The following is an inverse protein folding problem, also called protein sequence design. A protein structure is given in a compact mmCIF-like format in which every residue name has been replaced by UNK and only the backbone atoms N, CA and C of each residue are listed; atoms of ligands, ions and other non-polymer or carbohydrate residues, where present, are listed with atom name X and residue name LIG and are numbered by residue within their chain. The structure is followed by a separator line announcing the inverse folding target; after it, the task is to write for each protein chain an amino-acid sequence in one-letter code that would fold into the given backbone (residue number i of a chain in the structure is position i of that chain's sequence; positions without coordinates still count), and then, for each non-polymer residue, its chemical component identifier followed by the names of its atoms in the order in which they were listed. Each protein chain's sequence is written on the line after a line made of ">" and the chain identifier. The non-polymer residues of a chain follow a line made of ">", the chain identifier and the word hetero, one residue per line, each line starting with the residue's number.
data_IF_483016830148
#
_entry.id   IF_483016830148
#
_cell.length_a   1.000
_cell.length_b   1.000
_cell.length_c   1.000
_cell.angle_alpha   90.00
_cell.angle_beta   90.00
_cell.angle_gamma   90.00
#
_symmetry.space_group_name_H-M   'P 1'
#
loop_
_entity.id
_entity.type
_entity.pdbx_description
1 polymer ?
#
# COMPACT_ATOMS: atom_id res chain seq x y z
N UNK A 1 -23.35 -6.67 19.64
CA UNK A 1 -22.04 -7.55 20.12
C UNK A 1 -20.96 -6.34 18.81
N UNK A 2 -19.26 -6.52 19.07
CA UNK A 2 -18.43 -6.10 18.15
C UNK A 2 -19.00 -6.30 16.63
N UNK A 3 -19.10 -7.64 16.97
CA UNK A 3 -19.01 -7.90 15.36
C UNK A 3 -20.43 -8.74 14.92
N UNK A 4 -21.34 -8.85 15.53
CA UNK A 4 -23.02 -9.16 15.22
C UNK A 4 -23.75 -7.83 15.82
N UNK A 5 -25.16 -7.72 14.69
CA UNK A 5 -25.67 -6.86 14.55
C UNK A 5 -26.45 -6.89 15.86
N UNK A 6 -27.60 -5.88 16.07
CA UNK A 6 -27.88 -5.40 17.30
C UNK A 6 -29.00 -7.10 17.91
N UNK A 7 -29.07 -6.89 18.93
CA UNK A 7 -30.16 -8.03 19.51
C UNK A 7 -29.22 -9.71 19.29
N UNK A 8 -28.47 -9.50 19.06
CA UNK A 8 -27.91 -10.86 19.03
C UNK A 8 -27.62 -11.35 20.53
N UNK A 9 -27.82 -12.60 21.24
CA UNK A 9 -27.99 -12.84 22.42
C UNK A 9 -26.43 -12.96 23.21
N UNK A 10 -26.46 -12.88 24.46
CA UNK A 10 -24.62 -12.67 24.52
C UNK A 10 -24.21 -14.23 24.40
N UNK A 11 -24.91 -14.85 24.43
CA UNK A 11 -24.17 -16.23 24.66
C UNK A 11 -23.66 -16.58 22.83
N UNK A 12 -24.82 -16.19 22.01
CA UNK A 12 -24.07 -16.28 20.87
C UNK A 12 -22.96 -15.06 20.32
N UNK A 13 -22.82 -14.36 20.97
CA UNK A 13 -22.16 -13.24 20.83
C UNK A 13 -20.33 -13.97 20.14
N UNK A 14 -20.10 -13.28 18.75
CA UNK A 14 -18.31 -13.93 18.66
C UNK A 14 -17.53 -13.13 19.77
N UNK A 15 -17.08 -14.01 20.33
CA UNK A 15 -15.69 -13.32 21.25
C UNK A 15 -14.38 -13.57 20.72
N UNK A 16 -13.78 -12.18 21.03
CA UNK A 16 -12.75 -11.98 20.50
C UNK A 16 -11.35 -12.28 21.47
N UNK A 17 -10.63 -12.85 20.71
CA UNK A 17 -9.55 -13.20 21.45
C UNK A 17 -8.67 -12.31 21.75
N UNK A 18 -8.66 -11.95 23.06
CA UNK A 18 -8.13 -10.53 24.00
C UNK A 18 -7.25 -10.87 25.39
N UNK A 19 -6.18 -10.93 25.49
CA UNK A 19 -5.02 -11.10 26.52
C UNK A 19 -4.68 -9.80 26.82
N UNK A 20 -5.13 -8.69 26.95
CA UNK A 20 -4.67 -7.54 27.65
C UNK A 20 -5.87 -6.21 27.37
N UNK A 21 -5.97 -5.69 28.84
CA UNK A 21 -7.03 -4.82 28.84
C UNK A 21 -6.75 -3.55 27.90
N UNK A 22 -5.77 -3.07 27.86
CA UNK A 22 -6.02 -1.72 27.04
C UNK A 22 -6.05 -2.41 25.02
N UNK A 23 -6.32 -3.45 25.05
CA UNK A 23 -7.36 -3.54 23.92
C UNK A 23 -9.12 -3.96 24.19
N UNK A 24 -9.26 -4.01 24.82
CA UNK A 24 -10.77 -3.80 25.29
C UNK A 24 -11.28 -2.75 24.92
N UNK A 25 -10.73 -1.74 25.83
CA UNK A 25 -10.49 -0.10 25.40
C UNK A 25 -10.41 0.25 24.10
N UNK A 26 -9.89 -0.01 23.48
CA UNK A 26 -9.63 0.40 21.69
C UNK A 26 -10.88 -0.57 21.05
N UNK A 27 -11.69 -1.84 21.62
CA UNK A 27 -12.62 -2.00 20.85
C UNK A 27 -13.83 -1.36 21.56
N UNK A 28 -13.91 -0.96 22.91
CA UNK A 28 -15.04 -0.10 23.19
C UNK A 28 -14.93 1.70 22.75
N UNK A 29 -13.94 2.24 21.71
CA UNK A 29 -13.91 3.08 21.06
C UNK A 29 -14.27 3.08 19.68
N UNK A 30 -13.90 2.05 19.41
CA UNK A 30 -14.21 1.35 18.13
C UNK A 30 -16.06 1.26 18.13
N UNK A 31 -16.75 0.75 18.79
CA UNK A 31 -18.06 0.48 19.13
C UNK A 31 -18.65 1.93 19.17
N UNK A 32 -18.39 2.78 19.89
CA UNK A 32 -18.64 3.84 20.30
C UNK A 32 -18.88 5.22 19.51
N UNK A 33 -18.19 4.71 17.93
CA UNK A 33 -17.90 5.56 16.56
C UNK A 33 -19.52 5.51 16.14
N UNK A 34 -19.83 6.84 15.85
CA UNK A 34 -21.28 7.09 15.30
C UNK A 34 -21.96 7.20 14.19
N UNK A 35 -20.68 6.19 13.19
CA UNK A 35 -21.00 5.51 12.10
C UNK A 35 -20.03 4.70 11.95
N UNK A 36 -20.17 4.01 10.89
CA UNK A 36 -19.84 2.50 9.88
C UNK A 36 -20.11 2.64 8.93
N UNK A 37 -19.04 2.26 7.90
CA UNK A 37 -19.26 1.86 6.51
C UNK A 37 -20.70 1.39 6.19
N UNK A 38 -21.30 0.85 6.81
CA UNK A 38 -22.48 -0.29 6.54
C UNK A 38 -23.36 1.05 6.52
N UNK A 39 -23.72 1.83 7.31
CA UNK A 39 -24.17 2.86 7.39
C UNK A 39 -24.54 3.79 6.19
N UNK A 40 -23.92 3.88 5.10
CA UNK A 40 -23.74 4.95 4.17
C UNK A 40 -24.27 4.00 2.76
N UNK A 41 -25.52 3.71 2.86
CA UNK A 41 -26.46 2.92 1.65
C UNK A 41 -26.30 3.84 0.80
N UNK A 42 -25.90 3.48 -0.61
CA UNK A 42 -26.07 3.62 -1.43
C UNK A 42 -25.17 4.98 -2.21
N UNK A 43 -24.63 5.25 -0.96
CA UNK A 43 -22.74 5.83 -1.08
C UNK A 43 -22.00 5.12 -1.53
N UNK A 44 -21.87 3.91 -1.33
CA UNK A 44 -20.89 3.15 -2.21
C UNK A 44 -21.30 1.70 -2.55
N UNK A 45 -20.32 1.04 -3.52
CA UNK A 45 -20.71 -0.14 -4.10
C UNK A 45 -19.22 -1.35 -3.77
N UNK A 46 -19.58 -2.45 -3.68
CA UNK A 46 -18.66 -3.02 -3.44
C UNK A 46 -18.92 -4.24 -4.33
N UNK A 47 -17.97 -5.12 -5.33
CA UNK A 47 -17.62 -6.00 -5.53
C UNK A 47 -16.37 -7.05 -5.42
N UNK A 48 -16.51 -8.40 -6.43
CA UNK A 48 -15.86 -9.15 -6.79
C UNK A 48 -15.62 -8.98 -7.77
N UNK A 49 -16.19 -8.53 -8.96
CA UNK A 49 -15.69 -8.16 -10.15
C UNK A 49 -16.25 -9.52 -11.37
N UNK A 50 -14.93 -10.03 -11.53
CA UNK A 50 -14.74 -11.26 -12.13
C UNK A 50 -14.60 -12.39 -11.44
N UNK A 51 -14.99 -13.67 -11.36
CA UNK A 51 -15.09 -15.03 -10.97
C UNK A 51 -13.83 -15.31 -11.88
N UNK A 52 -12.26 -15.59 -11.68
CA UNK A 52 -11.56 -16.32 -12.25
C UNK A 52 -11.65 -16.96 -13.37
N UNK A 53 -12.57 -18.24 -12.28
CA UNK A 53 -13.04 -19.84 -12.98
C UNK A 53 -13.68 -19.19 -14.07
N UNK A 54 -15.05 -18.81 -13.93
CA UNK A 54 -16.44 -18.55 -14.54
C UNK A 54 -15.81 -17.64 -15.71
N UNK A 55 -15.30 -16.28 -15.56
CA UNK A 55 -14.83 -15.37 -16.32
C UNK A 55 -14.29 -15.67 -17.63
N UNK A 56 -13.08 -17.11 -17.46
CA UNK A 56 -12.51 -17.92 -18.21
C UNK A 56 -13.45 -18.85 -18.79
N UNK A 57 -14.60 -19.51 -18.49
CA UNK A 57 -15.30 -20.55 -19.08
C UNK A 57 -16.30 -20.04 -19.72
N UNK A 58 -16.71 -18.76 -19.49
CA UNK A 58 -17.73 -17.92 -20.61
C UNK A 58 -17.35 -17.27 -21.72
N UNK A 59 -15.28 -16.72 -21.63
CA UNK A 59 -14.86 -16.00 -22.73
C UNK A 59 -14.85 -14.24 -22.15
N UNK A 60 -14.69 -14.25 -21.59
CA UNK A 60 -14.89 -12.65 -20.76
C UNK A 60 -13.34 -12.06 -20.65
N UNK A 61 -12.79 -13.05 -20.47
CA UNK A 61 -11.46 -13.20 -19.87
C UNK A 61 -10.63 -14.34 -20.58
N UNK A 62 -9.52 -14.27 -20.37
CA UNK A 62 -8.30 -15.39 -20.91
C UNK A 62 -7.20 -15.28 -20.32
N UNK A 63 -5.97 -16.26 -19.52
CA UNK A 63 -4.78 -15.77 -18.95
C UNK A 63 -4.21 -15.96 -20.02
N UNK A 64 -3.30 -14.62 -20.27
CA UNK A 64 -2.58 -14.21 -21.05
C UNK A 64 -1.51 -13.44 -20.62
N UNK A 65 -0.02 -13.49 -20.05
CA UNK A 65 0.70 -12.58 -19.64
C UNK A 65 1.58 -11.64 -20.56
N UNK A 66 0.93 -10.24 -20.49
CA UNK A 66 1.97 -9.43 -20.99
C UNK A 66 1.52 -8.36 -20.32
N UNK A 67 2.34 -7.00 -20.66
CA UNK A 67 1.71 -5.64 -20.52
C UNK A 67 0.82 -5.34 -21.13
N UNK A 68 -0.16 -4.95 -20.66
CA UNK A 68 -1.22 -4.24 -21.40
C UNK A 68 -1.07 -2.98 -21.89
N UNK A 69 -1.52 -2.52 -23.53
CA UNK A 69 -1.64 -1.11 -23.82
C UNK A 69 -2.08 -0.11 -23.56
N UNK A 70 -3.36 -0.38 -22.68
CA UNK A 70 -3.71 0.78 -22.13
C UNK A 70 -4.53 -0.13 -20.35
N UNK A 71 -5.18 0.74 -19.60
CA UNK A 71 -5.82 0.20 -18.01
C UNK A 71 -6.86 -0.64 -18.49
N UNK A 72 -7.56 -0.71 -19.77
CA UNK A 72 -8.81 -1.19 -19.93
C UNK A 72 -8.46 -2.76 -20.10
N UNK A 73 -7.23 -2.98 -20.97
CA UNK A 73 -6.56 -4.55 -21.04
C UNK A 73 -5.97 -4.88 -19.80
N UNK A 74 -5.81 -3.84 -18.43
CA UNK A 74 -5.50 -4.43 -17.35
C UNK A 74 -6.18 -5.15 -16.12
N UNK A 75 -5.94 -6.51 -15.77
CA UNK A 75 -6.62 -6.93 -15.34
C UNK A 75 -6.19 -7.57 -14.26
N UNK A 76 -6.44 -6.52 -12.85
CA UNK A 76 -5.54 -6.81 -11.82
C UNK A 76 -6.03 -7.54 -11.27
N UNK A 77 -4.92 -8.56 -10.07
CA UNK A 77 -4.69 -9.14 -9.08
C UNK A 77 -4.15 -9.32 -7.84
N UNK A 78 -4.42 -9.91 -7.11
CA UNK A 78 -3.57 -9.08 -5.42
C UNK A 78 -2.40 -9.31 -5.83
N UNK A 79 -1.27 -9.64 -6.20
CA UNK A 79 0.30 -9.58 -5.95
C UNK A 79 0.37 -7.73 -6.30
N UNK A 80 -0.35 -7.42 -7.50
CA UNK A 80 -0.35 -6.42 -8.29
C UNK A 80 0.42 -4.99 -6.75
N UNK A 81 -0.38 -5.23 -5.70
CA UNK A 81 -0.60 -3.74 -5.06
C UNK A 81 0.22 -4.83 -3.16
N UNK A 82 0.34 -3.24 -3.02
CA UNK A 82 0.32 -3.65 -0.85
C UNK A 82 -0.32 -2.54 -0.69
N UNK A 83 -0.41 -2.61 0.76
CA UNK A 83 -0.98 -1.24 1.37
C UNK A 83 -0.20 0.00 1.19
N UNK A 84 -1.33 1.08 0.71
CA UNK A 84 -1.01 1.98 0.18
C UNK A 84 -0.28 2.25 -1.22
N UNK A 85 -0.16 0.99 -2.03
CA UNK A 85 1.02 0.87 -2.64
C UNK A 85 0.10 -0.07 -4.03
N UNK A 86 -0.16 0.91 -5.08
CA UNK A 86 -0.81 0.56 -6.66
C UNK A 86 -0.17 -0.41 -6.94
N UNK A 87 1.62 -0.10 -7.11
CA UNK A 87 1.92 -0.43 -7.64
C UNK A 87 3.92 -1.27 -6.82
N UNK A 88 3.04 -2.52 -6.81
CA UNK A 88 3.86 -3.33 -5.35
C UNK A 88 4.90 -4.16 -6.56
N UNK A 89 4.33 -5.28 -7.04
CA UNK A 89 5.31 -6.20 -8.10
C UNK A 89 4.12 -6.03 -9.32
N UNK A 90 5.13 -7.02 -10.57
CA UNK A 90 4.71 -7.23 -11.78
C UNK A 90 4.71 -9.06 -11.52
N UNK A 91 4.32 -9.85 -12.49
CA UNK A 91 4.57 -10.98 -13.13
C UNK A 91 5.72 -11.13 -13.69
N UNK A 92 6.15 -12.14 -13.68
CA UNK A 92 7.39 -12.24 -15.04
C UNK A 92 6.83 -13.22 -15.94
N UNK A 93 7.47 -12.79 -17.10
CA UNK A 93 7.04 -12.89 -18.60
C UNK A 93 6.32 -14.66 -18.12
N UNK A 94 6.81 -15.69 -18.14
CA UNK A 94 7.34 -17.17 -17.47
C UNK A 94 6.19 -16.95 -15.78
N UNK A 95 5.29 -16.56 -16.02
CA UNK A 95 4.10 -17.04 -14.13
C UNK A 95 3.45 -17.81 -14.05
N UNK A 96 3.72 -19.31 -13.77
CA UNK A 96 3.88 -20.88 -13.72
C UNK A 96 3.55 -20.78 -12.15
N UNK A 97 3.69 -20.08 -11.22
CA UNK A 97 3.99 -20.32 -9.78
C UNK A 97 3.82 -18.86 -8.95
N UNK A 98 2.73 -19.09 -7.71
CA UNK A 98 2.72 -18.09 -7.46
C UNK A 98 3.42 -16.81 -6.50
N UNK A 99 4.99 -17.44 -6.95
CA UNK A 99 6.40 -16.35 -6.52
C UNK A 99 6.98 -15.87 -7.82
N UNK A 100 6.83 -16.05 -8.93
CA UNK A 100 6.56 -15.76 -10.03
C UNK A 100 6.12 -13.84 -10.41
N UNK A 101 6.94 -13.31 -8.79
CA UNK A 101 6.62 -12.14 -9.04
C UNK A 101 7.62 -11.66 -8.77
N UNK A 102 8.17 -10.17 -9.62
CA UNK A 102 9.24 -9.51 -9.24
C UNK A 102 8.28 -8.04 -8.08
N UNK A 103 9.31 -7.35 -7.74
CA UNK A 103 8.92 -6.41 -7.00
C UNK A 103 9.23 -4.92 -7.59
N UNK A 104 8.17 -3.83 -7.91
CA UNK A 104 8.75 -2.57 -8.50
C UNK A 104 9.28 -1.69 -8.07
N UNK A 105 10.22 -0.93 -8.22
CA UNK A 105 11.06 -0.15 -8.30
C UNK A 105 10.46 1.09 -8.63
N UNK A 106 9.64 2.55 -7.35
CA UNK A 106 8.73 3.30 -7.53
C UNK A 106 9.70 4.44 -7.94
N UNK A 107 11.14 4.40 -7.75
CA UNK A 107 11.76 5.84 -7.68
C UNK A 107 11.94 5.70 -9.63
N UNK A 108 11.75 4.67 -10.08
CA UNK A 108 12.41 5.05 -11.68
C UNK A 108 11.34 4.00 -12.28
N UNK A 109 10.08 3.55 -12.00
CA UNK A 109 9.00 3.19 -13.15
C UNK A 109 8.66 4.65 -13.92
N UNK A 110 8.65 4.52 -15.38
CA UNK A 110 7.55 5.39 -15.95
C UNK A 110 6.80 5.97 -15.51
N UNK A 111 6.49 7.45 -15.48
CA UNK A 111 4.99 8.17 -15.36
C UNK A 111 3.77 7.13 -15.88
N UNK A 112 4.07 6.73 -16.80
CA UNK A 112 2.51 6.11 -17.31
C UNK A 112 2.69 4.57 -17.10
N UNK A 113 3.66 3.89 -16.82
CA UNK A 113 4.03 2.57 -16.55
C UNK A 113 2.17 1.69 -16.10
N UNK A 114 2.53 0.51 -16.71
CA UNK A 114 1.38 -0.25 -16.17
C UNK A 114 2.44 -1.56 -16.21
N UNK A 115 1.93 -2.58 -15.46
CA UNK A 115 2.34 -3.73 -14.63
C UNK A 115 2.05 -4.67 -15.57
N UNK A 116 2.70 -6.05 -15.86
CA UNK A 116 2.05 -7.21 -16.61
C UNK A 116 0.99 -7.67 -15.78
N UNK A 117 0.20 -8.21 -16.72
CA UNK A 117 -0.73 -8.83 -16.03
C UNK A 117 -0.87 -10.08 -16.44
N UNK A 118 -1.48 -11.21 -15.48
CA UNK A 118 -1.66 -12.32 -15.94
C UNK A 118 -3.25 -12.92 -17.30
N UNK A 119 -3.94 -11.97 -16.85
CA UNK A 119 -5.29 -11.86 -17.20
C UNK A 119 -5.92 -11.13 -17.88
N UNK A 120 -6.37 -10.98 -19.26
CA UNK A 120 -6.69 -10.02 -20.41
C UNK A 120 -8.25 -9.89 -20.47
N UNK A 121 -8.65 -8.82 -21.38
CA UNK A 121 -10.86 -9.36 -21.71
C UNK A 121 -10.16 -10.16 -23.23
N UNK A 122 -11.00 -11.14 -23.30
CA UNK A 122 -11.29 -12.02 -24.32
C UNK A 122 -12.76 -11.90 -24.77
N UNK A 123 -12.91 -11.30 -24.95
CA UNK A 123 -14.57 -10.73 -25.54
C UNK A 123 -14.69 -9.59 -26.40
N UNK A 124 -15.46 -8.85 -27.09
CA UNK A 124 -15.10 -7.54 -27.60
C UNK A 124 -15.74 -6.58 -26.55
N UNK A 125 -15.13 -5.22 -26.89
CA UNK A 125 -15.62 -4.34 -26.10
C UNK A 125 -16.89 -3.93 -25.71
N UNK A 126 -17.93 -4.08 -26.38
CA UNK A 126 -19.32 -3.89 -26.09
C UNK A 126 -19.60 -4.95 -25.16
N UNK A 127 -19.42 -6.13 -25.37
CA UNK A 127 -19.70 -7.54 -24.41
C UNK A 127 -18.84 -7.41 -22.84
N UNK A 128 -17.97 -6.67 -23.12
CA UNK A 128 -17.30 -6.48 -21.75
C UNK A 128 -17.60 -5.63 -21.07
N UNK A 129 -18.41 -4.63 -21.73
CA UNK A 129 -18.62 -3.79 -20.90
C UNK A 129 -19.68 -3.62 -20.07
N UNK A 130 -20.68 -4.80 -20.94
CA UNK A 130 -22.13 -5.43 -20.46
C UNK A 130 -22.14 -6.41 -19.33
N UNK A 131 -20.59 -6.92 -19.56
CA UNK A 131 -20.39 -7.58 -18.11
C UNK A 131 -19.67 -7.25 -17.23
N UNK A 132 -19.25 -6.28 -16.96
CA UNK A 132 -18.79 -5.26 -16.11
C UNK A 132 -19.56 -4.85 -15.03
N UNK A 133 -19.97 -5.26 -14.00
CA UNK A 133 -20.85 -4.57 -12.92
C UNK A 133 -20.70 -3.02 -12.84
N UNK A 134 -22.42 -2.69 -12.96
CA UNK A 134 -22.61 -1.27 -12.20
C UNK A 134 -22.76 -0.61 -11.01
N UNK A 135 -22.41 0.46 -10.55
CA UNK A 135 -22.51 0.90 -9.01
C UNK A 135 -24.21 1.16 -9.44
N UNK A 136 -24.81 1.05 -7.99
CA UNK A 136 -26.25 1.60 -7.92
C UNK A 136 -26.84 2.91 -7.74
N UNK A 137 -26.19 3.89 -8.22
CA UNK A 137 -26.12 4.76 -8.33
C UNK A 137 -26.60 5.77 -9.83
N UNK A 138 -27.02 7.00 -10.16
CA UNK A 138 -27.21 7.48 -11.20
C UNK A 138 -26.42 8.50 -10.95
N UNK A 139 -25.50 9.09 -11.48
CA UNK A 139 -24.97 10.61 -11.50
C UNK A 139 -25.84 11.33 -11.98
N UNK A 140 -25.50 12.93 -11.11
CA UNK A 140 -26.37 13.72 -11.89
C UNK A 140 -26.26 14.11 -13.42
N UNK A 141 -27.57 14.16 -14.43
CA UNK A 141 -27.45 14.17 -15.80
C UNK A 141 -27.57 13.03 -16.62
N UNK A 142 -27.21 11.76 -15.65
CA UNK A 142 -27.25 10.31 -17.16
C UNK A 142 -28.53 10.01 -16.37
N UNK A 143 -29.18 8.74 -17.36
CA UNK A 143 -30.48 8.30 -17.71
C UNK A 143 -29.78 6.61 -16.72
N UNK A 144 -28.68 6.29 -16.81
CA UNK A 144 -28.21 4.49 -16.32
C UNK A 144 -27.20 4.77 -15.54
N UNK A 145 -26.65 3.74 -14.54
CA UNK A 145 -25.67 4.03 -13.50
C UNK A 145 -24.40 3.27 -14.26
N UNK A 146 -23.42 4.34 -13.79
CA UNK A 146 -22.24 4.01 -14.63
C UNK A 146 -21.34 2.98 -14.50
N UNK A 147 -20.15 1.83 -15.01
CA UNK A 147 -19.58 0.88 -14.51
C UNK A 147 -18.77 1.14 -13.62
N UNK A 148 -18.65 -0.01 -12.93
CA UNK A 148 -17.50 0.28 -11.27
C UNK A 148 -16.02 0.54 -11.89
N UNK A 149 -15.88 0.15 -13.53
CA UNK A 149 -14.62 0.67 -13.69
C UNK A 149 -14.70 2.28 -14.24
N UNK A 150 -15.28 2.92 -13.88
CA UNK A 150 -15.64 4.49 -14.48
C UNK A 150 -14.72 5.47 -13.15
N UNK A 151 -15.01 4.53 -12.03
CA UNK A 151 -14.98 5.52 -11.36
C UNK A 151 -13.11 4.87 -10.80
N UNK A 152 -12.46 5.69 -9.60
CA UNK A 152 -11.60 5.32 -8.88
C UNK A 152 -11.39 4.47 -7.99
N UNK A 153 -11.16 3.02 -7.64
CA UNK A 153 -11.56 2.49 -6.49
C UNK A 153 -10.71 2.59 -5.47
N UNK A 154 -11.43 1.73 -3.95
CA UNK A 154 -10.51 1.49 -3.31
C UNK A 154 -10.47 -0.31 -3.06
N UNK A 155 -9.02 -1.11 -3.99
CA UNK A 155 -8.85 -2.30 -3.77
C UNK A 155 -8.21 -3.22 -2.63
N UNK A 156 -8.71 -3.60 -1.88
CA UNK A 156 -8.47 -4.86 -1.29
C UNK A 156 -8.35 -6.18 -1.78
N UNK A 157 -6.89 -6.94 -0.95
CA UNK A 157 -7.14 -9.01 -1.15
C UNK A 157 -8.09 -9.16 -0.32
N UNK A 158 -8.66 -10.34 -1.45
CA UNK A 158 -9.53 -11.12 -0.82
C UNK A 158 -9.67 -12.33 0.34
N UNK A 159 -7.91 -12.68 -0.05
CA UNK A 159 -7.44 -13.33 0.89
C UNK A 159 -7.40 -12.50 1.93
N UNK A 160 -7.03 -13.47 3.27
CA UNK A 160 -6.63 -12.41 4.69
C UNK A 160 -5.25 -13.43 5.15
N UNK A 161 -4.21 -13.46 5.73
CA UNK A 161 -3.42 -13.96 6.53
C UNK A 161 -3.42 -12.96 7.63
N UNK A 162 -3.95 -13.89 8.59
CA UNK A 162 -3.92 -13.01 9.97
C UNK A 162 -2.19 -13.11 10.24
N UNK A 163 -1.49 -14.11 10.56
CA UNK A 163 -0.17 -14.35 10.53
C UNK A 163 0.57 -13.57 9.80
N UNK A 164 0.35 -12.76 8.72
CA UNK A 164 1.67 -12.26 8.16
C UNK A 164 1.59 -11.31 8.18
N UNK A 165 2.78 -10.30 7.94
CA UNK A 165 2.79 -8.65 8.02
C UNK A 165 2.07 -7.86 8.29
N UNK A 166 0.98 -7.88 6.76
CA UNK A 166 -0.13 -7.39 7.40
C UNK A 166 -1.37 -8.56 6.92
N UNK A 167 -2.64 -8.02 7.31
CA UNK A 167 -3.68 -9.04 7.20
C UNK A 167 -4.51 -8.35 6.28
N UNK A 168 -4.84 -7.05 6.32
CA UNK A 168 -5.70 -6.24 5.34
C UNK A 168 -4.80 -5.33 4.33
N UNK A 169 -4.64 -5.83 3.36
CA UNK A 169 -3.85 -5.17 1.98
C UNK A 169 -5.02 -4.51 1.14
N UNK A 170 -5.00 -3.15 1.43
CA UNK A 170 -5.48 -2.25 0.50
C UNK A 170 -4.37 -0.89 -0.48
N UNK A 171 -5.14 -0.68 -1.75
CA UNK A 171 -4.70 0.48 -2.42
C UNK A 171 -5.83 1.02 -3.55
N UNK A 172 -5.59 2.13 -3.50
CA UNK A 172 -6.25 2.76 -4.70
C UNK A 172 -6.39 2.40 -5.78
N UNK A 173 -7.48 1.82 -6.98
CA UNK A 173 -6.90 1.71 -8.39
C UNK A 173 -7.28 2.50 -9.07
N UNK A 174 -6.50 3.22 -10.07
CA UNK A 174 -7.25 3.72 -11.38
C UNK A 174 -8.36 3.45 -12.16
N UNK A 175 -9.45 3.81 -12.88
CA UNK A 175 -10.42 3.93 -14.17
C UNK A 175 -9.92 2.98 -14.81
N UNK A 176 -10.69 2.38 -15.39
CA UNK A 176 -10.96 1.29 -16.59
C UNK A 176 -10.14 -0.26 -16.20
N UNK A 177 -9.43 -0.13 -15.01
CA UNK A 177 -8.79 -1.17 -14.40
C UNK A 177 -10.21 -2.57 -14.25
N UNK A 178 -9.84 -3.58 -14.48
CA UNK A 178 -10.82 -4.84 -14.13
C UNK A 178 -10.22 -5.67 -13.11
N UNK A 179 -10.31 -6.37 -12.00
CA UNK A 179 -10.22 -7.27 -11.44
C UNK A 179 -10.69 -8.65 -11.00
N UNK A 180 -9.25 -9.36 -10.53
CA UNK A 180 -10.15 -11.36 -10.60
C UNK A 180 -10.68 -11.03 -9.23
N UNK A 181 -12.14 -11.80 -8.89
CA UNK A 181 -12.32 -12.63 -7.30
C UNK A 181 -11.29 -12.51 -6.09
N UNK A 182 -10.12 -12.76 -6.63
CA UNK A 182 -9.01 -12.38 -5.59
C UNK A 182 -9.05 -11.15 -4.61
N UNK A 183 -9.32 -9.95 -5.10
CA UNK A 183 -9.30 -8.55 -4.83
C UNK A 183 -11.24 -8.55 -4.65
N UNK A 184 -11.53 -7.53 -3.76
CA UNK A 184 -12.57 -7.04 -3.67
C UNK A 184 -12.41 -5.60 -3.89
N UNK A 185 -13.23 -4.88 -4.20
CA UNK A 185 -13.13 -3.29 -4.62
C UNK A 185 -14.34 -2.34 -4.29
N UNK A 186 -13.96 -1.30 -3.72
CA UNK A 186 -15.09 -0.62 -3.31
C UNK A 186 -15.20 0.80 -3.82
N UNK A 187 -16.15 0.86 -4.81
CA UNK A 187 -16.77 2.44 -5.70
C UNK A 187 -17.42 2.89 -4.45
N UNK A 188 -16.85 4.77 -4.24
CA UNK A 188 -17.59 5.59 -3.74
C UNK A 188 -18.33 6.74 -4.78
N UNK A 189 -19.37 7.64 -4.77
CA UNK A 189 -19.77 8.15 -4.99
C UNK A 189 -19.28 9.86 -4.13
N UNK A 190 -18.26 9.69 -3.36
CA UNK A 190 -17.43 10.93 -3.64
C UNK A 190 -16.10 10.83 -3.01
N UNK A 191 -14.70 11.47 -3.80
CA UNK A 191 -13.89 11.11 -3.68
C UNK A 191 -13.31 11.96 -2.54
N UNK A 192 -13.91 12.51 -1.62
CA UNK A 192 -13.32 12.83 0.07
C UNK A 192 -13.72 11.45 0.62
N UNK A 193 -14.81 10.59 0.77
CA UNK A 193 -15.19 9.55 0.98
C UNK A 193 -14.49 8.35 0.66
N UNK A 194 -14.08 8.20 -0.58
CA UNK A 194 -12.67 7.30 -1.09
C UNK A 194 -11.88 7.78 -0.26
N UNK A 195 -10.82 8.54 -0.15
CA UNK A 195 -9.80 8.94 0.31
C UNK A 195 -9.63 8.52 1.91
N UNK A 196 -10.55 8.95 2.82
CA UNK A 196 -10.90 9.05 4.27
C UNK A 196 -11.41 7.58 4.75
N UNK A 197 -11.91 6.43 3.51
CA UNK A 197 -12.13 4.89 3.91
C UNK A 197 -10.67 4.50 3.36
N UNK A 198 -10.10 4.69 2.94
CA UNK A 198 -8.89 4.24 1.92
C UNK A 198 -7.80 4.79 3.21
N UNK A 199 -7.27 6.20 3.86
CA UNK A 199 -6.79 6.41 4.64
C UNK A 199 -7.05 5.49 6.12
N UNK A 200 -8.16 5.16 6.89
CA UNK A 200 -8.62 4.47 7.56
C UNK A 200 -8.10 2.88 7.24
N UNK A 201 -8.47 2.15 6.09
CA UNK A 201 -8.06 0.84 5.32
C UNK A 201 -6.68 0.85 5.54
N UNK A 202 -5.59 2.02 5.10
CA UNK A 202 -4.26 1.80 5.18
C UNK A 202 -3.52 1.87 6.69
N UNK A 203 -4.24 2.22 7.88
CA UNK A 203 -3.81 2.07 9.21
C UNK A 203 -3.48 0.68 9.80
N UNK A 204 -2.91 0.69 10.64
CA UNK A 204 -2.83 -0.61 11.36
C UNK A 204 -3.71 -0.95 12.23
N UNK A 205 -4.59 0.09 12.48
CA UNK A 205 -6.01 0.24 13.17
C UNK A 205 -6.93 -0.54 12.70
N UNK A 206 -6.95 -0.53 11.46
CA UNK A 206 -7.84 -1.44 10.75
C UNK A 206 -7.75 -2.34 10.32
N UNK A 207 -6.70 -2.81 10.04
CA UNK A 207 -5.64 -4.24 9.90
C UNK A 207 -5.50 -5.10 11.71
N UNK A 208 -5.45 -4.36 12.61
CA UNK A 208 -6.06 -5.11 13.94
C UNK A 208 -7.14 -5.88 13.61
N UNK A 209 -8.43 -4.30 13.64
CA UNK A 209 -9.33 -4.77 13.97
C UNK A 209 -9.84 -6.77 12.77
N UNK A 210 -8.85 -6.44 11.29
CA UNK A 210 -9.13 -7.38 10.49
C UNK A 210 -8.77 -8.52 11.30
N UNK A 211 -7.32 -8.65 11.58
CA UNK A 211 -6.97 -9.91 12.30
C UNK A 211 -7.98 -10.24 13.42
N UNK A 212 -8.38 -9.22 14.26
CA UNK A 212 -8.97 -10.01 15.28
C UNK A 212 -10.43 -10.76 14.78
N UNK A 213 -10.71 -10.36 13.79
CA UNK A 213 -12.12 -11.14 13.62
C UNK A 213 -11.58 -12.58 13.30
N UNK A 214 -10.73 -12.99 13.04
CA UNK A 214 -10.45 -14.06 12.55
C UNK A 214 -10.39 -14.92 11.24
N UNK A 215 -10.84 -13.81 10.16
CA UNK A 215 -11.39 -13.90 9.06
C UNK A 215 -9.97 -14.28 7.95
N UNK A 216 -10.24 -14.88 7.18
CA UNK A 216 -9.42 -15.66 6.18
C UNK A 216 -10.05 -15.42 4.84
N UNK A 217 -11.30 -14.58 4.70
CA UNK A 217 -11.53 -14.43 3.25
C UNK A 217 -12.41 -12.74 3.49
N UNK A 218 -11.98 -11.57 3.23
CA UNK A 218 -12.32 -10.47 3.77
C UNK A 218 -13.98 -10.29 3.35
N UNK A 219 -14.76 -11.20 2.11
CA UNK A 219 -16.19 -10.75 1.90
C UNK A 219 -16.65 -9.32 2.22
N UNK A 220 -17.37 -8.68 3.15
CA UNK A 220 -18.11 -7.71 3.00
C UNK A 220 -18.05 -7.48 4.05
N UNK A 221 -16.35 -7.71 5.13
CA UNK A 221 -15.85 -6.99 6.44
C UNK A 221 -16.00 -5.94 6.87
N UNK A 222 -15.58 -4.69 5.64
CA UNK A 222 -14.91 -3.48 6.17
C UNK A 222 -16.11 -2.70 6.50
N UNK A 223 -17.20 -2.34 6.11
CA UNK A 223 -18.97 -2.55 6.25
C UNK A 223 -19.11 -2.45 7.73
N UNK A 224 -18.60 -3.36 8.14
CA UNK A 224 -18.92 -3.74 10.12
C UNK A 224 -17.88 -2.44 10.61
N UNK A 225 -16.80 -1.67 10.41
CA UNK A 225 -15.83 -1.22 10.57
C UNK A 225 -16.42 0.37 10.65
N UNK A 226 -15.75 1.08 12.02
CA UNK A 226 -15.89 2.46 12.55
C UNK A 226 -15.13 3.34 11.32
N UNK A 227 -16.16 4.25 10.88
CA UNK A 227 -16.07 5.27 10.05
C UNK A 227 -15.23 6.44 10.98
N UNK A 228 -14.07 6.99 10.86
CA UNK A 228 -13.38 7.71 11.98
C UNK A 228 -13.68 9.18 11.66
N UNK A 229 -14.23 10.19 12.43
CA UNK A 229 -14.60 11.87 11.52
C UNK A 229 -12.94 12.45 11.77
N UNK A 230 -12.96 12.91 10.00
CA UNK A 230 -11.62 13.19 10.33
C UNK A 230 -11.58 15.03 10.23
N UNK A 231 -12.58 15.60 10.74
CA UNK A 231 -12.89 17.03 10.58
C UNK A 231 -11.69 17.93 10.19
N UNK A 232 -11.00 17.75 11.59
CA UNK A 232 -9.61 18.64 11.72
C UNK A 232 -7.94 18.25 11.34
N UNK A 233 -7.81 16.83 10.60
CA UNK A 233 -7.01 16.19 9.79
C UNK A 233 -7.40 16.00 8.74
N UNK A 234 -8.41 16.36 8.06
CA UNK A 234 -8.81 15.62 6.82
C UNK A 234 -7.49 16.05 6.03
N UNK A 235 -6.99 17.24 5.75
CA UNK A 235 -6.22 17.69 4.74
C UNK A 235 -4.92 16.79 4.68
N UNK A 236 -4.71 16.55 6.08
CA UNK A 236 -3.06 15.15 6.65
C UNK A 236 -3.33 14.17 6.33
N UNK A 237 -4.34 13.43 6.33
CA UNK A 237 -4.93 12.03 5.69
C UNK A 237 -4.83 12.14 4.28
N UNK A 238 -5.45 13.09 3.85
CA UNK A 238 -5.61 13.46 2.43
C UNK A 238 -4.32 13.32 1.51
N UNK A 239 -3.63 14.31 2.11
CA UNK A 239 -2.41 14.49 1.61
C UNK A 239 -1.54 13.28 1.44
N UNK A 240 -1.57 12.55 2.29
CA UNK A 240 -0.63 11.34 2.27
C UNK A 240 -1.18 9.83 2.05
N UNK A 241 -2.69 9.55 1.76
CA UNK A 241 -3.14 9.14 1.18
C UNK A 241 -3.00 9.35 -0.13
N UNK A 242 -3.47 10.53 -1.00
CA UNK A 242 -2.92 10.88 -2.78
C UNK A 242 -1.51 10.60 -2.68
N UNK A 243 -0.65 11.38 -1.92
CA UNK A 243 1.03 10.95 -2.53
C UNK A 243 1.15 9.53 -2.31
N UNK A 244 0.68 8.46 -1.44
CA UNK A 244 0.82 7.16 -1.33
C UNK A 244 0.34 6.52 -2.87
N UNK A 245 -0.38 7.02 -2.71
CA UNK A 245 -1.46 6.12 -4.46
C UNK A 245 -1.47 6.93 -5.78
N UNK A 246 -1.18 7.83 -5.62
CA UNK A 246 -1.29 8.57 -7.22
C UNK A 246 0.08 8.55 -7.70
N UNK A 247 0.70 7.28 -7.75
CA UNK A 247 1.74 6.58 -8.96
C UNK A 247 2.51 6.93 -10.17
N UNK A 248 1.36 7.11 -11.10
CA UNK A 248 0.90 7.34 -12.46
C UNK A 248 0.32 8.23 -13.03
N UNK A 249 0.16 9.10 -14.49
CA UNK A 249 -0.55 9.57 -14.91
C UNK A 249 -2.23 9.14 -15.07
N UNK A 250 -2.46 7.63 -15.08
CA UNK A 250 -3.45 7.16 -14.75
C UNK A 250 -4.56 7.68 -13.73
N UNK A 251 -3.95 8.39 -12.65
CA UNK A 251 -4.70 9.09 -11.47
C UNK A 251 -4.77 10.59 -11.60
N UNK A 252 -4.01 11.56 -12.50
CA UNK A 252 -4.07 12.36 -12.83
C UNK A 252 -5.95 13.45 -12.70
N UNK A 253 -6.50 12.80 -13.14
CA UNK A 253 -7.77 13.21 -12.73
C UNK A 253 -8.28 13.59 -11.15
N UNK A 254 -7.85 12.23 -10.27
CA UNK A 254 -8.29 11.95 -8.93
C UNK A 254 -7.56 12.80 -8.56
N UNK A 255 -6.24 13.18 -8.45
CA UNK A 255 -5.29 14.24 -8.30
C UNK A 255 -6.37 15.48 -8.25
N UNK A 256 -6.03 16.01 -9.80
CA UNK A 256 -6.31 17.33 -9.78
C UNK A 256 -8.03 17.50 -9.03
N UNK A 257 -8.50 16.56 -9.25
CA UNK A 257 -9.83 16.55 -8.78
C UNK A 257 -10.28 16.71 -6.78
N UNK A 258 -8.88 16.14 -6.31
CA UNK A 258 -9.11 16.51 -4.71
C UNK A 258 -7.51 17.35 -4.30
N UNK A 259 -7.33 17.70 -5.12
CA UNK A 259 -5.90 18.75 -4.43
C UNK A 259 -6.48 19.56 -3.57
N UNK A 260 -6.16 19.76 -2.25
CA UNK A 260 -6.29 21.52 -2.09
C UNK A 260 -4.91 22.27 -1.78
N UNK A 261 -4.79 23.33 -1.55
CA UNK A 261 -3.97 24.18 -1.29
C UNK A 261 -3.33 23.80 -0.20
N UNK A 262 -3.98 23.75 1.13
CA UNK A 262 -3.72 23.00 2.40
C UNK A 262 -2.89 22.11 2.36
N UNK A 263 -2.85 21.25 1.37
CA UNK A 263 -1.62 20.15 1.05
C UNK A 263 -0.19 20.36 1.01
N UNK A 264 0.24 22.13 0.43
CA UNK A 264 1.07 22.80 0.59
C UNK A 264 1.74 23.22 2.09
N UNK A 265 0.88 23.22 2.97
CA UNK A 265 1.54 23.96 4.20
C UNK A 265 1.86 22.53 5.25
N UNK A 266 1.73 21.28 4.84
CA UNK A 266 1.93 20.39 5.71
C UNK A 266 3.29 19.60 5.76
N UNK A 267 3.86 19.24 7.06
CA UNK A 267 5.58 19.06 6.70
C UNK A 267 5.09 17.20 7.58
N UNK A 268 6.19 16.71 7.00
CA UNK A 268 6.72 15.36 7.74
C UNK A 268 6.76 15.70 9.21
N UNK A 269 6.43 14.93 10.22
CA UNK A 269 6.33 14.53 11.75
C UNK A 269 7.65 14.54 11.87
N UNK A 270 8.57 13.89 11.38
CA UNK A 270 9.99 14.12 11.32
C UNK A 270 10.70 15.04 10.37
N UNK A 271 11.97 15.79 11.42
CA UNK A 271 12.97 16.11 9.91
C UNK A 271 14.26 15.22 10.29
N UNK A 272 14.59 14.77 9.20
CA UNK A 272 15.24 13.24 8.99
C UNK A 272 15.93 13.56 7.55
N UNK A 273 17.41 13.27 7.29
CA UNK A 273 17.59 13.63 5.54
C UNK A 273 17.09 12.65 4.81
N UNK A 274 16.72 11.20 5.15
CA UNK A 274 15.59 10.58 4.17
C UNK A 274 14.04 11.02 4.11
N UNK A 275 13.89 12.01 4.33
CA UNK A 275 12.43 12.68 4.09
C UNK A 275 12.96 14.16 3.29
N UNK A 276 12.29 13.86 2.44
CA UNK A 276 12.24 15.67 1.61
C UNK A 276 11.32 16.30 2.03
N UNK A 277 12.10 17.27 2.41
CA UNK A 277 11.42 18.38 3.55
C UNK A 277 10.54 19.12 2.86
N UNK A 278 10.99 19.80 1.87
CA UNK A 278 10.21 20.35 1.09
C UNK A 278 8.85 19.76 0.19
N UNK A 279 8.73 18.45 0.22
CA UNK A 279 7.88 17.46 -0.29
C UNK A 279 6.28 17.97 -0.64
N UNK A 280 5.87 18.74 0.31
CA UNK A 280 4.44 19.00 0.34
C UNK A 280 4.49 20.52 -0.20
N UNK A 281 5.41 20.99 0.41
CA UNK A 281 5.67 22.35 -0.14
C UNK A 281 5.41 22.84 -1.64
N UNK A 282 6.37 21.38 -2.62
CA UNK A 282 6.17 21.52 -3.83
C UNK A 282 5.32 21.05 -4.67
N UNK A 283 4.09 20.20 -4.19
CA UNK A 283 3.15 19.83 -4.45
C UNK A 283 2.23 20.73 -5.56
N UNK A 284 1.62 19.82 -6.35
CA UNK A 284 1.36 21.09 -7.65
C UNK A 284 -0.72 20.51 -7.82
N UNK A 285 -1.60 21.67 -8.26
CA UNK A 285 -2.52 21.33 -8.38
C UNK A 285 -2.81 20.02 -9.89
N UNK A 286 -1.93 20.38 -10.84
CA UNK A 286 -2.33 19.15 -11.50
C UNK A 286 -0.60 18.21 -11.29
N UNK A 287 -1.12 17.08 -11.85
CA UNK A 287 -0.21 15.89 -11.19
C UNK A 287 1.05 15.96 -12.00
N UNK A 288 2.36 15.85 -11.35
CA UNK A 288 3.40 15.64 -11.58
C UNK A 288 3.96 14.58 -10.79
N UNK A 289 5.33 13.85 -11.77
CA UNK A 289 6.15 12.85 -10.81
C UNK A 289 6.33 12.87 -9.47
N UNK A 290 6.51 14.59 -8.90
CA UNK A 290 7.30 14.97 -7.27
C UNK A 290 5.83 14.93 -6.87
N UNK A 291 4.04 14.51 -7.07
CA UNK A 291 3.36 14.57 -6.31
C UNK A 291 2.96 13.11 -5.51
N UNK A 292 3.76 12.64 -6.12
CA UNK A 292 3.93 10.74 -5.49
C UNK A 292 5.11 10.52 -4.50
N UNK A 293 4.69 10.01 -3.28
CA UNK A 293 5.59 9.08 -2.41
C UNK A 293 6.51 8.39 -2.83
N UNK A 294 7.88 7.90 -3.39
CA UNK A 294 8.36 6.76 -4.13
C UNK A 294 9.55 6.31 -3.47
N UNK A 295 10.39 7.10 -2.99
CA UNK A 295 11.02 6.33 -1.59
C UNK A 295 10.61 5.13 -0.62
N UNK A 296 11.38 4.34 -0.10
CA UNK A 296 10.92 3.66 0.57
C UNK A 296 10.51 4.28 1.87
N UNK A 297 11.27 4.74 2.71
CA UNK A 297 11.58 5.77 3.78
C UNK A 297 10.26 6.56 3.91
N UNK A 298 10.14 7.63 2.91
CA UNK A 298 8.82 8.69 2.90
C UNK A 298 7.05 7.76 2.69
N UNK A 299 7.62 6.53 1.98
CA UNK A 299 5.88 5.69 1.65
C UNK A 299 5.90 5.08 3.26
N UNK A 300 7.28 4.57 4.05
CA UNK A 300 7.05 4.22 5.26
C UNK A 300 6.58 5.29 6.32
N UNK A 301 7.05 6.36 6.27
CA UNK A 301 6.75 7.42 6.92
C UNK A 301 5.45 7.96 6.93
N UNK A 302 4.69 8.20 5.97
CA UNK A 302 3.47 8.47 5.75
C UNK A 302 2.59 7.36 5.84
N UNK A 303 2.62 6.18 6.29
CA UNK A 303 1.86 4.88 6.65
C UNK A 303 1.82 5.32 8.30
N UNK A 304 3.27 5.33 8.79
CA UNK A 304 3.51 5.70 10.55
C UNK A 304 2.17 6.80 10.63
N UNK A 305 2.69 8.09 9.67
CA UNK A 305 1.62 9.27 10.25
C UNK A 305 0.26 8.79 10.06
N UNK A 306 -0.13 8.12 9.13
CA UNK A 306 -1.65 7.57 9.28
C UNK A 306 -2.02 6.68 9.93
N UNK A 307 -0.95 5.38 10.57
CA UNK A 307 -1.43 5.06 11.68
C UNK A 307 -2.28 6.17 13.09
N UNK A 308 -1.01 6.97 13.13
CA UNK A 308 -1.17 8.27 14.52
C UNK A 308 -2.71 8.95 14.41
N UNK A 309 -2.77 9.71 12.69
CA UNK A 309 -3.67 10.07 12.47
C UNK A 309 -5.52 9.51 12.74
N UNK A 310 -5.42 8.16 12.06
CA UNK A 310 -6.41 7.26 12.40
C UNK A 310 -6.56 6.78 13.83
N UNK A 311 -5.35 6.59 14.77
CA UNK A 311 -5.65 6.35 15.95
C UNK A 311 -6.31 7.95 16.86
N UNK A 312 -5.83 8.64 16.35
CA UNK A 312 -6.61 9.86 17.14
C UNK A 312 -8.09 10.26 16.49
N UNK A 313 -8.44 10.38 15.29
CA UNK A 313 -9.74 10.54 14.84
C UNK A 313 -10.55 9.37 15.72
N UNK A 314 -9.93 8.20 16.02
CA UNK A 314 -10.64 7.15 16.49
C UNK A 314 -10.61 7.10 18.23
N UNK A 315 -10.12 8.75 18.75
CA UNK A 315 -10.16 8.49 20.39
C UNK A 315 -9.10 7.67 20.84
N UNK A 316 -7.82 7.10 19.80
CA UNK A 316 -7.02 5.95 20.43
C UNK A 316 -5.89 7.07 21.34
N UNK A 317 -5.75 5.83 22.55
CA UNK A 317 -4.57 6.82 23.45
C UNK A 317 -3.13 6.47 22.57
N UNK A 318 -1.86 7.05 22.74
CA UNK A 318 -0.46 6.64 22.11
C UNK A 318 -0.36 5.53 22.55
N UNK A 319 -0.16 4.93 24.08
CA UNK A 319 -0.20 3.91 24.60
C UNK A 319 -0.99 2.04 23.99
N UNK A 320 -2.44 2.99 23.48
CA UNK A 320 -3.18 1.91 23.12
C UNK A 320 -2.60 1.55 21.80
N UNK A 321 -2.22 2.39 20.82
CA UNK A 321 -1.57 2.61 19.56
C UNK A 321 -0.11 1.68 19.41
N UNK A 322 0.63 1.97 20.38
CA UNK A 322 2.03 1.17 20.64
C UNK A 322 1.46 -0.19 21.62
N UNK A 323 0.64 -0.45 22.08
CA UNK A 323 0.16 -1.79 22.70
C UNK A 323 -0.20 -2.85 21.70
N UNK A 324 -1.27 -2.20 20.19
CA UNK A 324 -1.78 -2.71 18.85
C UNK A 324 -0.64 -3.24 18.41
N UNK A 325 0.32 -2.36 18.30
CA UNK A 325 1.91 -2.63 17.32
C UNK A 325 2.49 -3.71 18.25
N UNK A 326 2.78 -3.48 19.05
CA UNK A 326 3.17 -4.58 19.87
C UNK A 326 2.75 -6.22 20.45
N UNK A 327 1.76 -5.93 20.76
CA UNK A 327 0.65 -7.60 20.41
C UNK A 327 0.37 -8.36 19.40
N UNK A 328 0.10 -7.54 18.18
CA UNK A 328 -0.79 -7.96 17.12
C UNK A 328 0.16 -8.22 16.20
N UNK A 329 1.01 -7.05 15.85
CA UNK A 329 1.99 -7.13 14.65
C UNK A 329 3.23 -7.64 15.01
N UNK A 330 3.72 -9.06 15.82
CA UNK A 330 4.78 -9.34 15.83
C UNK A 330 6.16 -9.68 14.73
N UNK A 331 4.97 -10.09 13.66
CA UNK A 331 6.19 -10.82 12.23
C UNK A 331 6.02 -8.53 11.37
N UNK A 332 5.76 -8.07 11.64
CA UNK A 332 5.93 -6.54 11.14
C UNK A 332 7.20 -6.05 12.13
N UNK A 333 6.85 -6.26 13.46
CA UNK A 333 8.15 -6.03 14.68
C UNK A 333 9.11 -6.76 13.85
N UNK A 334 9.22 -7.64 13.93
CA UNK A 334 10.63 -8.38 13.26
C UNK A 334 11.72 -7.78 12.18
N UNK A 335 10.50 -8.01 11.11
CA UNK A 335 11.08 -7.30 9.75
C UNK A 335 11.44 -5.48 10.30
N UNK A 336 10.67 -4.93 10.92
CA UNK A 336 11.23 -3.18 10.51
C UNK A 336 12.51 -3.60 11.40
N UNK A 337 12.85 -3.79 12.39
CA UNK A 337 13.19 -4.05 14.08
C UNK A 337 14.45 -4.87 12.40
N UNK A 338 14.99 -5.06 11.93
CA UNK A 338 16.23 -5.38 10.78
C UNK A 338 16.43 -4.96 9.13
N UNK A 339 15.24 -3.79 9.06
CA UNK A 339 15.07 -3.53 8.46
C UNK A 339 15.89 -1.84 7.60
N UNK A 340 16.90 -1.76 6.73
CA UNK A 340 17.70 -0.87 6.95
C UNK A 340 17.55 0.13 5.71
N UNK A 341 17.97 1.48 5.75
CA UNK A 341 17.83 2.67 4.85
C UNK A 341 18.72 2.83 4.33
N UNK A 342 19.10 3.50 3.44
CA UNK A 342 20.39 4.68 2.75
C UNK A 342 20.09 5.61 3.20
N UNK A 343 21.19 7.06 2.73
CA UNK A 343 20.70 8.28 3.41
C UNK A 343 19.69 8.85 2.44
N UNK A 344 19.31 8.24 1.58
CA UNK A 344 18.30 8.84 0.01
C UNK A 344 16.78 8.14 0.48
N UNK A 345 16.69 7.04 1.92
CA UNK A 345 15.46 6.53 1.95
C UNK A 345 14.74 5.29 1.28
N UNK A 346 15.96 4.82 0.76
CA UNK A 346 15.92 3.58 -0.10
C UNK A 346 16.69 2.18 0.53
N UNK A 347 15.63 0.99 0.63
CA UNK A 347 15.92 0.14 1.63
C UNK A 347 17.45 -0.56 0.69
N UNK A 348 18.60 -0.77 1.24
CA UNK A 348 19.54 -1.77 0.95
C UNK A 348 19.19 -3.35 2.08
N UNK A 349 18.37 -3.46 2.51
CA UNK A 349 18.69 -4.78 2.98
C UNK A 349 17.20 -5.03 4.14
N UNK A 350 16.40 -5.54 4.01
CA UNK A 350 15.03 -6.01 4.69
C UNK A 350 14.88 -7.52 4.48
N UNK A 351 14.76 -8.58 6.20
CA UNK A 351 14.03 -9.79 5.97
C UNK A 351 13.01 -9.77 5.27
N UNK A 352 12.07 -8.71 5.30
CA UNK A 352 10.56 -9.17 4.82
C UNK A 352 10.49 -10.04 3.62
N UNK A 353 9.71 -11.00 4.10
CA UNK A 353 9.00 -11.94 2.78
C UNK A 353 8.21 -11.72 1.79
N UNK A 354 7.87 -10.17 1.69
CA UNK A 354 7.17 -9.68 0.81
C UNK A 354 7.89 -8.63 -0.32
N UNK A 355 9.15 -8.56 0.27
CA UNK A 355 10.41 -7.92 -0.65
C UNK A 355 11.35 -8.47 -1.21
N UNK A 356 11.28 -9.87 -1.32
CA UNK A 356 12.09 -10.42 -1.77
C UNK A 356 12.86 -10.22 -3.39
N UNK A 357 14.26 -10.00 -3.44
CA UNK A 357 14.88 -8.87 -4.27
C UNK A 357 15.40 -7.43 -3.90
N UNK A 358 14.21 -7.21 -3.12
CA UNK A 358 14.68 -5.70 -2.67
C UNK A 358 16.04 -5.13 -1.62
N UNK A 359 16.82 -4.77 -2.14
CA UNK A 359 18.19 -4.85 -1.09
C UNK A 359 19.14 -5.50 -1.73
N UNK A 360 20.22 -5.67 -0.93
CA UNK A 360 21.36 -7.03 -1.01
C UNK A 360 20.47 -7.95 -0.38
N UNK A 361 20.96 -9.24 -0.55
CA UNK A 361 21.37 -10.51 0.40
C UNK A 361 21.33 -10.08 1.84
N UNK A 362 21.26 -10.72 2.90
CA UNK A 362 21.95 -11.02 3.85
C UNK A 362 23.27 -10.92 3.81
N UNK A 363 23.57 -12.39 3.35
CA UNK A 363 24.96 -12.83 3.32
C UNK A 363 25.14 -12.83 1.42
N UNK A 364 26.97 -12.56 0.70
CA UNK A 364 26.97 -12.69 -0.14
C UNK A 364 26.18 -13.80 -0.63
N UNK A 365 25.77 -14.18 -2.23
CA UNK A 365 25.42 -15.14 -2.77
C UNK A 365 26.24 -15.03 -4.53
N UNK A 366 27.16 -16.31 -4.26
CA UNK A 366 27.42 -16.55 -5.60
C UNK A 366 26.45 -17.01 -6.92
N UNK A 367 25.13 -17.33 -6.44
CA UNK A 367 24.29 -17.78 -7.26
C UNK A 367 24.22 -15.79 -8.54
N UNK A 368 24.01 -14.64 -7.47
CA UNK A 368 23.51 -14.02 -7.89
C UNK A 368 24.75 -13.13 -9.05
N UNK A 369 26.40 -13.62 -9.36
CA UNK A 369 27.09 -13.08 -10.31
C UNK A 369 26.70 -14.14 -11.64
N UNK A 370 26.58 -15.68 -10.90
CA UNK A 370 25.91 -16.64 -12.05
C UNK A 370 24.86 -15.65 -12.91
N UNK A 371 24.17 -14.77 -11.84
CA UNK A 371 22.77 -14.19 -13.10
C UNK A 371 23.11 -12.88 -13.34
N UNK A 372 24.19 -12.67 -13.66
CA UNK A 372 24.80 -11.93 -14.11
C UNK A 372 24.71 -9.92 -13.41
N UNK A 373 24.54 -10.12 -11.96
CA UNK A 373 24.52 -9.34 -11.02
C UNK A 373 26.26 -8.90 -10.96
N UNK A 374 26.54 -7.47 -10.95
CA UNK A 374 27.77 -6.55 -10.82
C UNK A 374 27.61 -5.73 -9.86
N UNK A 375 28.22 -6.24 -8.63
CA UNK A 375 28.43 -4.98 -7.42
C UNK A 375 29.93 -4.08 -7.53
N UNK A 376 29.59 -2.91 -6.76
CA UNK A 376 30.85 -2.02 -6.36
C UNK A 376 30.62 -1.69 -4.97
N UNK A 377 31.40 -1.36 -4.26
CA UNK A 377 31.56 -0.58 -3.29
C UNK A 377 32.39 0.47 -3.34
N UNK A 378 32.05 2.19 -3.59
CA UNK A 378 32.87 2.92 -3.18
C UNK A 378 33.37 3.64 -2.06
N UNK A 379 34.17 3.29 -1.28
CA UNK A 379 34.51 3.57 0.37
C UNK A 379 35.50 3.77 0.73
N UNK A 380 35.94 4.90 1.40
CA UNK A 380 37.05 4.44 2.41
C UNK A 380 37.21 3.75 3.68
N UNK A 381 36.22 2.80 3.95
CA UNK A 381 36.06 1.99 5.13
C UNK A 381 35.78 0.78 4.48
N UNK A 382 36.10 0.47 2.98
CA UNK A 382 35.61 -0.67 2.35
C UNK A 382 36.92 -1.36 2.37
N UNK A 383 37.09 -2.80 2.94
CA UNK A 383 38.79 -3.59 3.07
C UNK A 383 38.51 -4.91 1.96
N UNK A 384 37.27 -5.04 1.33
CA UNK A 384 37.04 -5.99 0.56
C UNK A 384 37.77 -6.27 -0.63
N UNK A 385 38.30 -5.13 -1.28
CA UNK A 385 39.15 -4.90 -2.36
C UNK A 385 38.35 -4.95 -3.60
N UNK A 386 38.93 -5.57 -4.89
CA UNK A 386 38.14 -4.85 -6.22
C UNK A 386 36.61 -6.00 -5.89
N UNK A 387 35.84 -5.73 -6.56
CA UNK A 387 34.59 -6.02 -6.15
C UNK A 387 34.10 -6.57 -8.07
N UNK A 388 34.90 -6.30 -8.98
CA UNK A 388 34.54 -7.03 -10.15
C UNK A 388 34.02 -8.62 -10.53
N UNK A 389 34.34 -9.28 -9.13
CA UNK A 389 34.03 -10.83 -9.36
C UNK A 389 33.78 -11.19 -7.61
N UNK A 390 32.63 -10.25 -7.20
CA UNK A 390 33.10 -10.62 -5.79
C UNK A 390 31.16 -10.71 -5.50
N UNK A 391 30.73 -11.35 -4.97
CA UNK A 391 29.60 -11.16 -4.52
C UNK A 391 29.12 -10.35 -3.05
N UNK A 392 28.30 -9.42 -2.96
CA UNK A 392 28.17 -8.94 -1.90
C UNK A 392 26.68 -8.82 -1.13
N UNK A 393 27.08 -9.46 0.31
CA UNK A 393 25.64 -9.40 0.87
C UNK A 393 25.72 -8.16 2.15
N UNK A 394 24.42 -8.01 2.87
CA UNK A 394 24.61 -6.77 3.81
C UNK A 394 25.56 -7.09 4.96
N UNK A 395 25.80 -8.19 5.06
CA UNK A 395 26.72 -8.13 6.22
C UNK A 395 28.02 -7.55 5.77
N UNK A 396 28.16 -7.94 4.34
CA UNK A 396 29.35 -6.94 4.22
C UNK A 396 29.58 -5.33 4.47
N UNK A 397 28.62 -4.86 4.12
CA UNK A 397 28.37 -3.46 3.67
C UNK A 397 27.84 -2.67 5.54
N UNK A 398 27.34 -3.23 5.80
CA UNK A 398 26.64 -3.02 7.20
C UNK A 398 27.56 -1.72 8.03
N UNK A 399 28.78 -1.82 7.89
CA UNK A 399 29.88 -1.02 8.91
C UNK A 399 30.34 0.36 8.29
N UNK A 400 29.61 0.58 6.89
CA UNK A 400 30.18 1.52 6.41
C UNK A 400 29.75 2.85 6.87
N UNK A 401 30.35 3.87 6.87
CA UNK A 401 30.29 5.22 7.77
C UNK A 401 29.58 6.38 6.44
N UNK A 402 30.36 6.14 5.13
CA UNK A 402 30.63 6.65 4.42
C UNK A 402 30.76 6.36 2.81
N UNK A 403 30.56 6.30 1.42
CA UNK A 403 30.47 6.25 0.49
C UNK A 403 29.25 5.70 0.04
N UNK A 404 29.40 4.38 -1.18
CA UNK A 404 28.32 4.07 -2.14
C UNK A 404 28.55 2.74 -2.05
N UNK A 405 27.47 1.95 -2.36
CA UNK A 405 27.07 0.80 -2.67
C UNK A 405 26.32 0.84 -3.73
N UNK A 406 26.96 -0.29 -4.92
CA UNK A 406 25.75 -0.50 -6.13
C UNK A 406 25.86 -1.84 -6.73
N UNK A 407 24.57 -2.26 -7.17
CA UNK A 407 24.20 -3.76 -7.86
C UNK A 407 23.71 -2.71 -9.12
N UNK A 408 24.23 -3.66 -10.51
CA UNK A 408 24.00 -3.19 -11.14
C UNK A 408 23.17 -5.16 -12.06
N UNK A 409 22.02 -5.26 -12.65
CA UNK A 409 21.19 -6.11 -12.77
C UNK A 409 20.34 -6.16 -14.19
N UNK A 410 19.97 -7.50 -15.04
CA UNK A 410 18.79 -6.70 -15.83
C UNK A 410 17.68 -7.03 -15.24
N UNK A 411 17.00 -6.38 -15.54
CA UNK A 411 15.69 -5.74 -14.77
C UNK A 411 14.59 -5.73 -15.93
N UNK A 412 13.70 -6.78 -15.77
CA UNK A 412 12.58 -7.06 -16.78
C UNK A 412 11.27 -6.76 -16.08
N UNK A 413 11.10 -5.87 -15.03
CA UNK A 413 10.06 -5.34 -14.99
C UNK A 413 9.12 -4.27 -15.83
N UNK A 414 10.01 -3.77 -16.53
CA UNK A 414 9.21 -2.47 -17.48
C UNK A 414 9.26 -3.13 -18.98
N UNK A 415 9.83 -4.03 -19.11
CA UNK A 415 9.61 -4.71 -20.63
C UNK A 415 10.58 -5.84 -21.09
N UNK A 416 9.45 -6.52 -21.66
CA UNK A 416 9.96 -8.04 -22.26
C UNK A 416 11.86 -8.69 -22.44
N UNK A 417 12.46 -7.22 -23.04
CA UNK A 417 13.33 -7.02 -23.40
C UNK A 417 14.50 -7.16 -22.67
N UNK A 418 14.36 -6.51 -21.61
CA UNK A 418 15.13 -6.14 -20.19
C UNK A 418 16.09 -5.23 -20.32
N UNK A 419 16.32 -4.47 -19.34
CA UNK A 419 17.27 -3.36 -19.32
C UNK A 419 18.05 -3.74 -18.41
N UNK A 420 19.54 -3.28 -18.84
CA UNK A 420 20.60 -3.41 -18.00
C UNK A 420 20.50 -2.19 -16.74
N UNK A 421 20.23 -2.28 -15.75
CA UNK A 421 19.73 -1.25 -14.64
C UNK A 421 20.75 -1.43 -13.22
N UNK A 422 20.92 -0.43 -12.49
CA UNK A 422 22.37 0.39 -11.52
C UNK A 422 20.86 0.70 -10.38
N UNK A 423 21.27 -0.18 -9.26
CA UNK A 423 20.57 0.58 -7.74
C UNK A 423 21.84 0.93 -7.05
N UNK A 424 21.83 2.19 -6.65
CA UNK A 424 23.02 2.60 -5.51
C UNK A 424 22.17 3.05 -4.42
N UNK A 425 23.29 3.03 -3.33
CA UNK A 425 22.96 3.36 -1.90
C UNK A 425 23.86 4.34 -1.20
N UNK A 426 23.38 5.12 -0.49
CA UNK A 426 24.24 5.85 0.05
C UNK A 426 24.26 5.54 1.94
N UNK A 427 25.80 4.96 2.10
CA UNK A 427 25.61 4.97 3.90
C UNK A 427 26.50 6.19 4.22
N UNK A 428 26.30 6.01 5.97
CA UNK A 428 25.69 5.90 6.66
C UNK A 428 24.32 4.84 6.46
N UNK A 429 24.28 3.61 6.61
CA UNK A 429 22.61 2.68 6.89
C UNK A 429 22.03 3.61 8.51
N UNK A 430 20.65 3.55 8.00
CA UNK A 430 19.96 3.96 8.83
C UNK A 430 19.36 2.79 9.26
N UNK A 431 18.65 2.96 10.79
CA UNK A 431 17.33 1.84 11.23
C UNK A 431 16.23 2.46 12.09
N UNK A 432 14.84 2.43 11.00
CA UNK A 432 14.39 3.21 12.33
C UNK A 432 13.47 2.90 13.38
N UNK A 433 13.20 3.33 14.17
CA UNK A 433 12.12 2.58 15.39
C UNK A 433 10.70 3.29 15.32
N UNK A 434 9.70 2.40 15.01
CA UNK A 434 8.50 2.66 14.62
C UNK A 434 7.84 3.10 16.17
N UNK A 435 8.29 2.68 16.94
CA UNK A 435 7.66 3.35 18.47
C UNK A 435 8.35 4.46 18.73
N UNK A 436 9.45 4.84 18.53
CA UNK A 436 9.57 6.31 18.54
C UNK A 436 8.58 6.84 17.19
N UNK A 437 8.93 6.63 15.94
CA UNK A 437 8.19 7.31 15.38
C UNK A 437 6.90 7.85 15.49
N UNK A 438 6.22 6.81 16.22
CA UNK A 438 5.08 7.25 16.61
C UNK A 438 4.72 8.67 17.47
N UNK A 439 5.49 7.63 18.98
CA UNK A 439 5.59 8.99 19.46
C UNK A 439 5.61 10.83 19.11
N UNK A 440 6.88 10.66 18.35
CA UNK A 440 7.28 11.87 17.23
C UNK A 440 6.07 12.38 16.52
N UNK A 441 4.88 11.47 15.86
CA UNK A 441 4.20 11.71 14.99
C UNK A 441 2.54 12.52 16.05
N UNK A 442 2.56 11.44 16.73
CA UNK A 442 1.22 12.13 17.89
C UNK A 442 1.81 13.07 18.28
N UNK A 443 2.64 13.32 19.08
CA UNK A 443 3.53 14.78 19.32
C UNK A 443 2.91 16.26 18.37
N UNK A 444 3.80 15.65 17.00
CA UNK A 444 3.26 16.44 15.89
C UNK A 444 1.67 17.36 15.54
N UNK A 445 0.85 16.04 15.40
CA UNK A 445 -0.71 15.96 15.29
C UNK A 445 -1.35 16.46 16.45
N UNK A 446 -0.91 16.38 17.81
CA UNK A 446 -1.77 17.26 18.45
C UNK A 446 -1.14 18.81 18.80
N UNK A 447 -0.23 18.57 18.52
CA UNK A 447 0.00 20.56 18.29
C UNK A 447 0.02 21.25 17.46
N UNK A 448 -0.24 20.47 16.21
CA UNK A 448 -0.97 21.13 15.04
C UNK A 448 -2.28 21.10 15.18
N UNK A 449 -2.93 20.81 15.84
CA UNK A 449 -4.57 20.83 16.39
C UNK A 449 -4.57 22.04 17.00
N UNK A 450 -3.43 22.29 18.18
CA UNK A 450 -3.86 23.27 19.36
C UNK A 450 -3.37 24.67 18.36
N UNK A 451 -2.87 24.63 17.42
CA UNK A 451 -2.15 25.86 17.05
C UNK A 451 -3.15 26.20 15.56
N UNK A 452 -3.65 25.53 15.09
CA UNK A 452 -5.16 25.30 14.06
C UNK A 452 -6.24 26.09 14.70
#
# INVERSE_FOLDING_TARGET
>A
SLYDGEGTPALEARLPALHAEPLVSVLEKFAKQPRRLGDLQGQYFSTVMFDETYAQADGTTKRHTQFPEDTSQWILSGPHFYVGTPLYKTPREICTEKGHYDCLDLLTLPDDYLPRTNYIPACDVQEYAKRTPRVTWTEPGEDEPRKVTDYYRLALRAMISIGAEKGLVPALVPKDVAHTNGVRTYCFNSSDLLIRVSGSAYSLIYDFMMKLSGRTNLHQSIEEYALPDFVETAHHLSARVMSLSALTTSYSDFWQSSYSPDFNTQRWSRNLPQLPQDFFANLTPEWQRNCALRSDYSRRQALVEIDVLVAQALELTLEELLTLYRVQFPVMRQYEADTWYDQNGRIIFTPSKGLLGVGLPRTARKADLKNGFVFNVDSPDWTGGDCTDQAIGWDDVKHLQTGTVSVTFGDYTRSDEGERRTVTWQAPFIKPDREDDYKVAWAFFVQDKESA
#
